data_IF_093092561088
#
_entry.id   IF_093092561088
#
_cell.length_a   1.000
_cell.length_b   1.000
_cell.length_c   1.000
_cell.angle_alpha   90.00
_cell.angle_beta   90.00
_cell.angle_gamma   90.00
#
_symmetry.space_group_name_H-M   'P 1'
#
loop_
_entity.id
_entity.type
_entity.pdbx_description
1 polymer ?
#
# COMPACT_ATOMS: atom_id res chain seq x y z
N UNK A 1 -0.15 -29.74 -9.23
CA UNK A 1 -0.56 -29.59 -10.72
C UNK A 1 -1.32 -28.13 -10.12
N UNK A 2 -2.25 -27.86 -9.08
CA UNK A 2 -3.46 -26.67 -8.92
C UNK A 2 -2.05 -25.68 -8.61
N UNK A 3 -1.06 -25.76 -7.73
CA UNK A 3 0.00 -24.63 -7.46
C UNK A 3 0.76 -24.15 -8.45
N UNK A 4 1.57 -24.68 -9.80
CA UNK A 4 1.81 -24.46 -10.66
C UNK A 4 0.67 -23.88 -11.97
N UNK A 5 -0.34 -24.18 -11.78
CA UNK A 5 -1.11 -23.51 -12.44
C UNK A 5 -2.07 -22.33 -12.27
N UNK A 6 -2.18 -22.35 -11.17
CA UNK A 6 -2.21 -20.85 -9.83
C UNK A 6 -0.68 -19.66 -10.44
N UNK A 7 0.15 -20.33 -10.37
CA UNK A 7 1.67 -19.43 -10.85
C UNK A 7 1.44 -19.22 -11.91
N UNK A 8 1.36 -20.07 -12.91
CA UNK A 8 1.39 -19.45 -14.23
C UNK A 8 0.66 -18.62 -14.58
N UNK A 9 -0.47 -18.62 -14.11
CA UNK A 9 -1.40 -17.52 -14.23
C UNK A 9 -1.82 -16.19 -14.12
N UNK A 10 -0.90 -16.34 -12.56
CA UNK A 10 -1.23 -15.11 -11.93
C UNK A 10 0.88 -14.24 -11.78
N UNK A 11 1.92 -15.10 -12.15
CA UNK A 11 2.75 -15.05 -12.62
C UNK A 11 3.25 -13.34 -13.02
N UNK A 12 2.67 -13.24 -14.84
CA UNK A 12 2.80 -11.63 -14.95
C UNK A 12 2.44 -10.47 -14.35
N UNK A 13 1.29 -10.70 -12.68
CA UNK A 13 0.79 -10.01 -12.07
C UNK A 13 1.68 -9.93 -10.58
N UNK A 14 2.25 -10.70 -10.53
CA UNK A 14 3.36 -10.52 -9.14
C UNK A 14 4.70 -10.23 -10.08
N UNK A 15 5.13 -10.26 -11.36
CA UNK A 15 6.36 -9.87 -11.93
C UNK A 15 6.43 -8.31 -10.72
N UNK A 16 7.71 -8.15 -10.22
CA UNK A 16 8.15 -6.84 -10.00
C UNK A 16 7.53 -6.32 -9.51
N UNK A 17 6.21 -5.95 -8.39
CA UNK A 17 5.63 -4.89 -7.59
C UNK A 17 7.22 -4.11 -6.83
N UNK A 18 7.32 -3.77 -7.71
CA UNK A 18 8.58 -2.42 -6.99
C UNK A 18 8.44 -2.38 -5.18
N UNK A 19 9.17 -2.91 -4.44
CA UNK A 19 9.28 -2.50 -3.13
C UNK A 19 9.76 -1.48 -3.03
N UNK A 20 8.79 -0.49 -2.38
CA UNK A 20 9.27 0.51 -1.98
C UNK A 20 9.54 0.73 0.26
N UNK A 21 10.78 1.32 0.30
CA UNK A 21 11.26 0.93 1.46
C UNK A 21 12.06 2.47 2.12
N UNK A 22 11.41 2.97 2.89
CA UNK A 22 12.45 3.94 3.55
C UNK A 22 12.25 3.85 4.89
N UNK A 23 12.96 5.14 5.99
CA UNK A 23 13.40 4.72 7.09
C UNK A 23 13.09 6.33 7.94
N UNK A 24 12.18 6.55 8.66
CA UNK A 24 12.57 8.12 9.05
C UNK A 24 12.43 7.64 10.87
N UNK A 25 13.10 8.59 11.91
CA UNK A 25 12.99 8.36 12.88
C UNK A 25 13.12 7.03 13.95
N UNK A 26 13.66 6.12 13.24
CA UNK A 26 13.99 4.68 13.56
C UNK A 26 12.69 3.69 13.31
N UNK A 27 11.49 4.16 11.92
CA UNK A 27 10.15 4.01 12.04
C UNK A 27 10.53 3.09 10.37
N UNK A 28 10.42 2.16 10.23
CA UNK A 28 10.62 1.87 8.87
C UNK A 28 9.86 1.49 8.16
N UNK A 29 9.30 1.69 7.02
CA UNK A 29 8.09 1.77 5.93
C UNK A 29 8.20 1.02 5.05
N UNK A 30 7.38 -0.26 4.67
CA UNK A 30 7.63 -1.16 3.64
C UNK A 30 6.37 -1.53 2.76
N UNK A 31 6.75 -0.73 1.46
CA UNK A 31 5.00 -1.19 0.66
C UNK A 31 5.66 -1.80 -0.61
N UNK A 32 4.48 -2.84 -0.80
CA UNK A 32 4.11 -3.61 -1.90
C UNK A 32 3.03 -3.26 -2.45
N UNK A 33 3.25 -2.76 -4.03
CA UNK A 33 1.84 -2.52 -4.58
C UNK A 33 1.47 -3.83 -5.39
N UNK A 34 -0.14 -3.88 -5.51
CA UNK A 34 -0.34 -5.30 -6.35
C UNK A 34 -1.60 -4.70 -7.00
N UNK A 35 -1.06 -4.74 -8.65
CA UNK A 35 -2.14 -4.27 -9.71
C UNK A 35 -3.17 -5.31 -9.85
N UNK A 36 -4.64 -5.04 -9.40
CA UNK A 36 -5.49 -6.25 -9.40
C UNK A 36 -6.46 -6.35 -10.80
N UNK A 37 -6.25 -5.40 -11.47
CA UNK A 37 -6.87 -5.76 -12.98
C UNK A 37 -7.74 -3.88 -13.01
N UNK A 38 -8.61 -4.14 -14.10
CA UNK A 38 -9.26 -3.31 -14.98
C UNK A 38 -10.28 -4.09 -15.27
N UNK A 39 -11.36 -2.56 -15.26
CA UNK A 39 -12.61 -2.87 -15.79
C UNK A 39 -12.93 -1.34 -16.74
N UNK A 40 -13.21 -1.67 -18.25
CA UNK A 40 -13.88 -0.67 -19.22
C UNK A 40 -15.08 -0.53 -19.22
N UNK A 41 -15.81 0.34 -19.17
CA UNK A 41 -17.28 0.12 -19.83
C UNK A 41 -17.87 1.85 -20.30
N UNK A 42 -18.67 1.85 -21.29
CA UNK A 42 -18.97 2.62 -22.12
C UNK A 42 -17.88 4.22 -21.63
N UNK A 43 -16.20 4.10 -22.21
CA UNK A 43 -15.49 4.76 -22.21
C UNK A 43 -14.83 5.76 -21.18
N UNK A 44 -15.29 4.23 -19.86
CA UNK A 44 -14.81 4.92 -18.70
C UNK A 44 -13.36 3.82 -18.37
N UNK A 45 -12.50 3.64 -17.55
CA UNK A 45 -11.95 2.71 -17.33
C UNK A 45 -11.70 3.06 -15.88
N UNK A 46 -11.93 1.89 -14.96
CA UNK A 46 -11.36 2.03 -13.49
C UNK A 46 -10.14 0.67 -13.56
N UNK A 47 -9.42 1.49 -12.62
CA UNK A 47 -7.99 0.46 -12.37
C UNK A 47 -7.97 0.03 -11.04
N UNK A 48 -7.52 -1.10 -10.40
CA UNK A 48 -7.61 -1.51 -8.98
C UNK A 48 -6.26 -2.07 -8.48
N UNK A 49 -5.57 -0.88 -7.64
CA UNK A 49 -4.50 -1.65 -6.74
C UNK A 49 -4.57 -1.43 -5.42
N UNK A 50 -4.28 -3.18 -5.26
CA UNK A 50 -3.92 -3.12 -3.51
C UNK A 50 -2.48 -2.43 -2.96
N UNK A 51 -2.50 -2.85 -2.16
CA UNK A 51 -1.02 -2.18 -1.28
C UNK A 51 -0.95 -3.32 -0.20
N UNK A 52 -0.22 -3.75 -0.07
CA UNK A 52 0.47 -4.15 1.81
C UNK A 52 1.13 -3.19 2.05
N UNK A 53 1.38 -2.77 3.76
CA UNK A 53 2.44 -1.64 4.16
C UNK A 53 2.98 -2.23 5.50
N UNK A 54 4.06 -2.60 5.67
CA UNK A 54 4.79 -3.05 7.09
C UNK A 54 5.26 -1.80 7.07
N UNK A 55 5.40 -1.56 8.79
CA UNK A 55 5.88 -0.26 9.80
C UNK A 55 6.43 -0.80 10.80
N UNK A 56 7.34 -0.63 10.92
CA UNK A 56 8.50 -1.52 12.19
C UNK A 56 9.28 -0.02 12.75
N UNK A 57 9.06 -0.51 14.19
CA UNK A 57 9.50 0.25 15.12
C UNK A 57 11.11 -0.34 15.19
N UNK A 58 12.13 0.48 14.91
CA UNK A 58 13.49 0.12 14.94
C UNK A 58 14.11 0.38 16.65
N UNK A 59 13.61 1.31 17.37
CA UNK A 59 13.59 1.84 18.55
C UNK A 59 13.01 1.13 19.20
N UNK A 60 13.13 -0.57 20.04
CA UNK A 60 12.71 -0.95 20.96
C UNK A 60 12.21 -0.27 22.39
N UNK A 61 12.99 0.94 22.60
CA UNK A 61 13.48 1.19 24.02
C UNK A 61 11.95 2.51 23.83
N UNK A 62 12.09 3.09 22.92
CA UNK A 62 10.68 4.50 22.53
C UNK A 62 9.81 3.58 21.56
N UNK A 63 8.43 3.19 22.73
CA UNK A 63 7.31 3.24 21.86
C UNK A 63 6.89 4.48 21.10
N UNK A 64 6.03 4.11 20.09
CA UNK A 64 5.31 4.99 19.18
C UNK A 64 3.95 4.48 18.91
N UNK A 65 2.89 5.08 18.80
CA UNK A 65 1.33 4.98 17.71
C UNK A 65 1.50 5.84 16.62
N UNK A 66 0.69 5.22 15.75
CA UNK A 66 0.25 5.90 14.37
C UNK A 66 -0.78 6.04 14.40
N UNK A 67 -1.32 7.65 13.99
CA UNK A 67 -2.27 8.22 14.86
C UNK A 67 -3.37 8.89 13.84
N UNK A 68 -2.56 9.00 12.36
CA UNK A 68 -2.94 9.27 11.34
C UNK A 68 -2.85 8.88 9.93
N UNK A 69 -3.00 9.20 8.80
CA UNK A 69 -2.62 8.88 7.65
C UNK A 69 -2.83 9.92 6.60
N UNK A 70 -1.45 10.33 5.89
CA UNK A 70 -2.17 11.31 4.79
C UNK A 70 -1.66 11.17 3.65
N UNK A 71 -2.01 10.73 2.82
CA UNK A 71 -1.77 10.18 1.40
C UNK A 71 -2.15 11.24 0.03
N UNK A 72 -1.29 11.17 -0.89
CA UNK A 72 -1.56 12.46 -1.74
C UNK A 72 -1.35 11.01 -3.26
N UNK A 73 -1.78 10.88 -3.86
CA UNK A 73 -2.53 10.18 -4.93
C UNK A 73 -2.71 11.14 -6.33
N UNK A 74 -1.55 10.86 -7.30
CA UNK A 74 -1.30 11.58 -8.23
C UNK A 74 -1.38 10.19 -9.82
N UNK A 75 -2.55 10.40 -10.45
CA UNK A 75 -3.09 9.69 -11.61
C UNK A 75 -2.41 10.32 -12.53
N UNK A 76 -2.01 9.75 -14.08
CA UNK A 76 -1.69 10.18 -15.06
C UNK A 76 -2.89 10.90 -15.73
N UNK A 77 -3.69 10.57 -15.51
CA UNK A 77 -4.86 11.92 -15.64
C UNK A 77 -4.79 13.12 -15.54
N UNK A 78 -3.91 13.23 -14.68
CA UNK A 78 -3.17 14.72 -13.81
C UNK A 78 -4.20 14.79 -12.48
N UNK A 79 -4.61 14.10 -12.40
CA UNK A 79 -5.41 13.92 -10.90
C UNK A 79 -4.85 14.15 -9.78
N UNK A 80 -5.06 14.95 -9.15
CA UNK A 80 -4.27 14.73 -7.52
C UNK A 80 -5.45 14.83 -6.85
N UNK A 81 -5.35 13.37 -5.81
CA UNK A 81 -6.26 13.27 -4.73
C UNK A 81 -5.38 13.37 -3.50
N UNK A 82 -6.06 13.72 -2.33
CA UNK A 82 -5.58 13.72 -0.84
C UNK A 82 -6.56 13.17 -0.03
N UNK A 83 -5.98 12.27 0.57
CA UNK A 83 -6.79 11.31 2.05
C UNK A 83 -5.91 11.30 3.07
N UNK A 84 -6.93 11.87 4.14
CA UNK A 84 -6.52 11.89 5.31
C UNK A 84 -7.33 11.49 6.45
N UNK A 85 -6.93 10.67 7.30
CA UNK A 85 -7.82 10.34 8.43
C UNK A 85 -6.58 9.91 9.48
N UNK A 86 -8.00 9.37 10.53
CA UNK A 86 -7.39 8.54 11.74
C UNK A 86 -7.14 6.86 11.31
N UNK A 87 -5.95 7.02 11.81
CA UNK A 87 -5.22 5.23 11.45
C UNK A 87 -4.78 4.92 10.47
N UNK A 88 -5.08 3.60 10.37
CA UNK A 88 -4.63 2.57 9.19
C UNK A 88 -5.76 1.43 9.14
N UNK A 89 -6.59 1.49 7.97
CA UNK A 89 -7.34 0.27 8.32
C UNK A 89 -8.74 0.16 9.73
N UNK A 90 -8.60 1.43 10.13
CA UNK A 90 -9.81 1.45 12.00
C UNK A 90 -8.58 1.15 12.88
N UNK A 91 -7.07 0.93 12.81
CA UNK A 91 -6.32 0.73 13.89
C UNK A 91 -5.49 2.16 14.08
N UNK A 92 -5.30 1.93 15.22
CA UNK A 92 -4.09 3.16 15.64
C UNK A 92 -3.13 2.18 16.66
N UNK A 93 -1.93 1.50 15.59
CA UNK A 93 -1.22 0.52 16.15
C UNK A 93 0.07 1.20 17.05
N UNK A 94 -0.02 0.74 18.43
CA UNK A 94 1.21 1.12 19.22
C UNK A 94 2.18 0.09 18.68
N UNK A 95 3.26 0.44 18.30
CA UNK A 95 5.03 -0.19 17.84
C UNK A 95 5.86 -0.10 19.28
N UNK A 96 5.65 -1.06 20.47
CA UNK A 96 6.42 -1.56 20.92
C UNK A 96 7.72 -2.33 20.63
N UNK A 97 8.44 -2.65 22.16
CA UNK A 97 9.16 -3.98 22.37
C UNK A 97 8.58 -4.79 21.92
N UNK A 98 7.01 -5.24 22.26
CA UNK A 98 6.63 -6.52 22.42
C UNK A 98 5.71 -6.95 21.29
N UNK A 99 5.60 -5.56 20.79
CA UNK A 99 4.67 -5.09 19.38
C UNK A 99 5.62 -4.43 18.43
N UNK A 100 6.47 -4.48 17.85
CA UNK A 100 7.69 -4.23 16.97
C UNK A 100 7.46 -3.34 15.32
N UNK A 101 6.04 -4.24 15.05
CA UNK A 101 6.27 -3.63 13.58
C UNK A 101 4.29 -4.54 13.19
N UNK A 102 3.67 -3.71 12.97
CA UNK A 102 2.35 -3.50 12.14
C UNK A 102 2.43 -3.60 10.66
N UNK A 103 1.57 -4.55 10.11
CA UNK A 103 1.26 -4.94 8.84
C UNK A 103 0.26 -4.88 8.38
N UNK A 104 -0.29 -3.97 7.51
CA UNK A 104 -2.31 -3.81 6.62
C UNK A 104 -1.67 -3.72 5.16
N UNK A 105 -3.28 -4.05 4.65
CA UNK A 105 -3.26 -4.26 3.41
C UNK A 105 -4.62 -3.46 3.02
N UNK A 106 -4.60 -2.39 2.26
CA UNK A 106 -5.60 -1.75 1.50
C UNK A 106 -5.59 -1.87 0.12
N UNK A 107 -6.70 -1.21 -0.43
CA UNK A 107 -7.01 -0.53 -1.95
C UNK A 107 -7.01 0.41 -1.93
N UNK A 108 -6.90 0.84 -3.46
CA UNK A 108 -7.22 1.65 -4.17
C UNK A 108 -7.53 2.26 -5.14
N UNK A 109 -8.74 2.55 -6.04
CA UNK A 109 -9.24 2.58 -7.75
C UNK A 109 -8.30 3.59 -8.24
N UNK A 110 -7.86 4.02 -9.69
CA UNK A 110 -7.59 5.32 -10.34
C UNK A 110 -8.42 5.30 -11.50
N UNK A 111 -8.44 6.16 -12.45
CA UNK A 111 -9.02 6.34 -13.46
C UNK A 111 -8.28 6.10 -14.81
N UNK A 112 -6.91 6.10 -14.22
CA UNK A 112 -5.63 6.15 -15.57
C UNK A 112 -5.20 4.79 -14.93
N UNK A 113 -4.52 3.90 -16.06
CA UNK A 113 -3.59 2.56 -15.79
C UNK A 113 -2.30 2.66 -15.16
N UNK A 114 -1.79 4.05 -14.90
CA UNK A 114 -0.78 4.19 -13.68
C UNK A 114 -1.14 5.89 -12.71
N UNK A 115 0.04 5.99 -11.73
CA UNK A 115 0.27 6.52 -10.73
C UNK A 115 0.87 6.58 -9.90
N UNK A 116 0.57 7.75 -8.94
CA UNK A 116 1.80 7.41 -7.87
C UNK A 116 1.25 7.99 -6.55
N UNK A 117 1.58 6.87 -5.26
CA UNK A 117 1.23 7.58 -4.32
C UNK A 117 1.99 7.59 -3.14
N UNK A 118 2.17 8.87 -2.48
CA UNK A 118 2.82 8.58 -0.90
C UNK A 118 2.26 9.97 0.00
N UNK A 119 2.84 9.73 0.98
CA UNK A 119 2.70 10.38 2.18
C UNK A 119 2.42 9.87 3.78
#
# INVERSE_FOLDING_TARGET
EYLKSWQERHHHWLELSDVAKDVTHQIRVTVIPFYMGSRSAQGVSVHWWRYSIRIENLNPDEPVTLRERHWRIFSLSGTLETVRGKGVVGHEPRLSKEYPAFQYSSHISLSAPSGHMWG
#
